data_IF_072299040469
#
_entry.id   IF_072299040469
#
_cell.length_a   1.000
_cell.length_b   1.000
_cell.length_c   1.000
_cell.angle_alpha   90.00
_cell.angle_beta   90.00
_cell.angle_gamma   90.00
#
_symmetry.space_group_name_H-M   'P 1'
#
loop_
_entity.id
_entity.type
_entity.pdbx_description
1 polymer ?
#
# COMPACT_ATOMS: atom_id res chain seq x y z
N UNK A 1 21.62 -34.95 7.38
CA UNK A 1 20.82 -36.22 6.69
C UNK A 1 20.67 -37.57 7.54
N UNK A 2 19.96 -37.68 7.82
CA UNK A 2 19.47 -38.70 8.61
C UNK A 2 20.49 -40.21 7.94
N UNK A 3 20.79 -40.40 8.49
CA UNK A 3 21.92 -41.95 8.28
C UNK A 3 20.78 -43.01 8.03
N UNK A 4 21.64 -44.14 6.52
CA UNK A 4 20.68 -45.04 6.33
C UNK A 4 20.56 -46.06 7.73
N UNK A 5 21.43 -46.22 8.40
CA UNK A 5 21.69 -46.79 9.77
C UNK A 5 20.56 -46.01 11.08
N UNK A 6 20.26 -45.24 10.84
CA UNK A 6 19.77 -44.65 11.79
C UNK A 6 17.75 -44.52 11.56
N UNK A 7 17.70 -44.74 10.60
CA UNK A 7 16.24 -44.73 9.89
C UNK A 7 15.84 -46.27 9.77
N UNK A 8 16.57 -47.04 10.20
CA UNK A 8 16.55 -48.48 9.91
C UNK A 8 16.06 -48.66 11.49
N UNK A 9 16.77 -48.69 12.48
CA UNK A 9 16.95 -48.24 14.12
C UNK A 9 15.62 -47.86 14.27
N UNK A 10 15.42 -46.38 13.79
CA UNK A 10 13.91 -45.69 14.49
C UNK A 10 12.53 -46.32 13.50
N UNK A 11 13.02 -47.20 12.35
CA UNK A 11 11.70 -48.09 11.91
C UNK A 11 11.81 -48.91 12.90
N UNK A 12 12.70 -49.79 13.79
CA UNK A 12 12.92 -50.83 14.58
C UNK A 12 12.14 -50.54 15.58
N UNK A 13 12.25 -49.47 16.32
CA UNK A 13 11.64 -49.14 17.56
C UNK A 13 10.16 -48.74 17.64
N UNK A 14 9.87 -48.28 16.22
CA UNK A 14 8.10 -47.60 16.01
C UNK A 14 7.92 -49.14 15.84
N UNK A 15 8.30 -50.26 15.11
CA UNK A 15 7.77 -51.44 15.01
C UNK A 15 7.66 -52.21 16.23
N UNK A 16 6.84 -52.16 17.24
CA UNK A 16 6.95 -52.73 18.82
C UNK A 16 6.47 -54.12 18.59
N UNK A 17 6.72 -54.86 19.48
CA UNK A 17 6.22 -56.44 19.30
C UNK A 17 4.43 -56.17 19.55
N UNK A 18 4.02 -57.35 19.41
CA UNK A 18 2.33 -57.84 19.15
C UNK A 18 1.76 -57.70 20.69
N UNK A 19 2.64 -57.30 22.07
CA UNK A 19 2.31 -57.43 23.33
C UNK A 19 1.60 -56.03 23.79
N UNK A 20 2.25 -55.10 22.86
CA UNK A 20 1.96 -53.86 23.51
C UNK A 20 1.57 -52.66 22.50
N UNK A 21 0.14 -52.90 21.98
CA UNK A 21 -0.68 -52.84 21.34
C UNK A 21 -1.36 -51.37 21.50
N UNK A 22 -1.61 -51.02 22.58
CA UNK A 22 -1.70 -50.09 23.66
C UNK A 22 -0.67 -48.43 23.61
N UNK A 23 0.52 -49.21 23.78
CA UNK A 23 1.73 -47.97 23.80
C UNK A 23 1.88 -48.02 22.17
N UNK A 24 1.85 -48.52 21.03
CA UNK A 24 1.78 -48.16 19.94
C UNK A 24 0.60 -47.46 19.22
N UNK A 25 -0.67 -47.64 20.16
CA UNK A 25 -1.33 -46.22 19.67
C UNK A 25 -0.93 -45.30 20.01
N UNK A 26 -0.55 -44.76 21.11
CA UNK A 26 -0.44 -43.24 22.22
C UNK A 26 0.46 -43.16 20.96
N UNK A 27 1.46 -44.19 21.07
CA UNK A 27 2.78 -43.27 20.06
C UNK A 27 3.05 -42.69 18.56
N UNK A 28 1.84 -43.27 17.91
CA UNK A 28 1.30 -42.47 16.75
C UNK A 28 0.37 -41.68 16.91
N UNK A 29 -0.67 -41.55 17.92
CA UNK A 29 -0.92 -40.14 18.15
C UNK A 29 -0.33 -39.08 18.50
N UNK A 30 1.08 -39.30 19.23
CA UNK A 30 1.60 -38.24 19.69
C UNK A 30 2.18 -37.84 18.77
N UNK A 31 3.16 -38.52 17.91
CA UNK A 31 3.86 -38.51 16.46
C UNK A 31 2.65 -37.59 15.51
N UNK A 32 1.61 -37.60 15.22
CA UNK A 32 0.74 -37.24 14.19
C UNK A 32 0.09 -35.93 15.28
N UNK A 33 -0.09 -35.85 16.35
CA UNK A 33 0.04 -34.27 17.10
C UNK A 33 1.33 -33.81 16.94
N UNK A 34 1.85 -34.15 16.81
CA UNK A 34 3.57 -33.10 17.30
C UNK A 34 3.79 -33.03 15.67
N UNK A 35 3.89 -33.75 14.62
CA UNK A 35 3.49 -33.40 13.09
C UNK A 35 2.68 -32.44 12.63
N UNK A 36 1.46 -32.63 13.21
CA UNK A 36 0.65 -31.43 13.18
C UNK A 36 0.42 -30.26 13.44
N UNK A 37 1.29 -29.74 14.39
CA UNK A 37 1.57 -28.77 15.13
C UNK A 37 2.73 -28.59 14.88
N UNK A 38 3.64 -29.09 14.32
CA UNK A 38 4.63 -28.36 13.37
C UNK A 38 4.51 -27.88 12.06
N UNK A 39 3.84 -28.82 11.09
CA UNK A 39 2.84 -28.55 10.21
C UNK A 39 2.11 -26.70 10.04
N UNK A 40 1.51 -26.56 11.27
CA UNK A 40 0.35 -25.54 11.20
C UNK A 40 1.49 -24.37 11.68
N UNK A 41 2.79 -24.13 12.25
CA UNK A 41 3.09 -23.17 13.03
C UNK A 41 4.24 -22.74 11.46
N UNK A 42 4.39 -23.89 10.84
CA UNK A 42 4.92 -23.71 9.39
C UNK A 42 4.20 -22.64 8.61
N UNK A 43 3.35 -23.42 8.60
CA UNK A 43 1.73 -22.65 7.65
C UNK A 43 1.71 -21.20 7.84
N UNK A 44 1.00 -21.05 9.12
CA UNK A 44 1.19 -20.00 10.01
C UNK A 44 2.50 -18.88 9.44
N UNK A 45 3.69 -19.29 9.79
CA UNK A 45 4.81 -18.67 9.47
C UNK A 45 5.03 -17.76 7.89
N UNK A 46 4.38 -18.99 7.13
CA UNK A 46 4.38 -18.78 5.63
C UNK A 46 3.91 -17.84 5.31
N UNK A 47 2.46 -17.82 5.51
CA UNK A 47 1.51 -17.24 5.49
C UNK A 47 1.92 -15.83 5.98
N UNK A 48 2.06 -15.56 7.19
CA UNK A 48 2.79 -14.29 7.76
C UNK A 48 3.58 -13.40 6.89
N UNK A 49 4.78 -14.60 6.84
CA UNK A 49 6.42 -13.52 5.67
C UNK A 49 5.51 -13.16 4.37
N UNK A 50 4.63 -14.27 3.95
CA UNK A 50 3.84 -13.66 2.44
C UNK A 50 3.17 -12.45 2.92
N UNK A 51 2.33 -12.54 3.25
CA UNK A 51 1.27 -11.28 3.56
C UNK A 51 2.38 -9.80 4.33
N UNK A 52 3.04 -10.15 4.97
CA UNK A 52 3.98 -8.59 5.35
C UNK A 52 4.70 -8.42 4.27
N UNK A 53 5.01 -9.35 3.32
CA UNK A 53 6.26 -8.94 2.02
C UNK A 53 5.16 -8.03 1.31
N UNK A 54 4.28 -8.64 1.20
CA UNK A 54 2.86 -7.80 0.27
C UNK A 54 2.34 -6.83 0.46
N UNK A 55 2.01 -6.98 1.82
CA UNK A 55 1.82 -5.53 2.70
C UNK A 55 2.88 -4.16 2.11
N UNK A 56 4.19 -4.40 2.65
CA UNK A 56 4.89 -3.14 2.38
C UNK A 56 5.19 -3.09 1.04
N UNK A 57 5.43 -4.42 0.50
CA UNK A 57 4.99 -4.07 -1.41
C UNK A 57 4.34 -2.80 -1.55
N UNK A 58 2.81 -3.45 -1.21
CA UNK A 58 1.51 -2.32 -1.90
C UNK A 58 1.96 -0.85 -1.34
N UNK A 59 2.53 -0.80 0.02
CA UNK A 59 2.42 0.64 0.76
C UNK A 59 3.53 1.22 0.71
N UNK A 60 4.47 0.69 -0.28
CA UNK A 60 6.04 1.54 0.20
C UNK A 60 5.90 1.90 -1.53
N UNK A 61 5.44 1.04 -2.36
CA UNK A 61 5.09 1.37 -3.97
C UNK A 61 4.57 2.55 -4.11
N UNK A 62 3.65 3.27 -3.21
CA UNK A 62 2.90 4.86 -3.46
C UNK A 62 3.58 5.47 -2.36
N UNK A 63 3.86 5.14 -1.28
CA UNK A 63 4.37 6.16 -0.23
C UNK A 63 6.00 6.16 -0.27
N UNK A 64 6.28 7.41 0.41
CA UNK A 64 8.07 7.61 0.37
C UNK A 64 8.23 7.23 1.54
N UNK A 65 9.28 6.33 1.29
CA UNK A 65 10.22 5.52 3.29
C UNK A 65 10.47 6.63 4.51
N UNK A 66 10.44 8.12 3.91
CA UNK A 66 10.80 9.13 4.83
C UNK A 66 9.72 10.35 4.13
N UNK A 67 8.84 10.76 4.96
CA UNK A 67 8.33 12.40 4.41
C UNK A 67 8.98 13.39 5.20
N UNK A 68 9.67 14.24 4.62
CA UNK A 68 9.75 15.90 5.26
C UNK A 68 8.95 16.51 4.80
N UNK A 69 8.16 16.83 6.05
CA UNK A 69 7.26 18.22 5.94
C UNK A 69 7.65 19.64 6.52
N UNK A 70 7.34 20.48 6.17
CA UNK A 70 7.54 21.75 6.20
C UNK A 70 7.17 22.38 8.33
N UNK A 71 7.32 22.57 8.96
CA UNK A 71 7.25 23.50 10.20
C UNK A 71 6.22 24.34 9.07
N UNK A 72 6.23 25.36 8.85
CA UNK A 72 5.29 26.30 8.17
C UNK A 72 4.63 25.90 7.29
N UNK A 73 4.19 26.75 6.10
CA UNK A 73 3.52 26.59 5.06
C UNK A 73 3.84 26.05 3.67
N UNK A 74 5.47 25.73 3.68
CA UNK A 74 6.31 25.87 2.17
C UNK A 74 7.58 25.72 2.97
N UNK A 75 8.19 24.62 2.25
CA UNK A 75 9.61 23.96 2.38
C UNK A 75 10.55 24.96 0.77
N UNK A 76 11.07 26.23 1.69
CA UNK A 76 12.37 26.85 0.47
C UNK A 76 13.10 26.11 -0.41
N UNK A 77 13.38 25.40 -1.70
CA UNK A 77 14.25 24.69 -1.93
C UNK A 77 15.50 25.06 -1.68
N UNK A 78 15.73 26.20 -2.07
CA UNK A 78 17.70 27.00 -1.57
C UNK A 78 17.99 26.51 -0.26
N UNK A 79 16.68 26.02 0.78
CA UNK A 79 17.14 25.52 2.15
C UNK A 79 17.51 24.42 2.23
N UNK A 80 16.85 23.94 1.23
CA UNK A 80 17.70 22.18 1.23
C UNK A 80 18.54 21.81 1.00
N UNK A 81 19.62 21.61 1.93
CA UNK A 81 20.96 20.83 1.42
C UNK A 81 20.88 19.74 0.67
N UNK A 82 20.65 19.53 -0.51
CA UNK A 82 20.18 18.55 -1.53
C UNK A 82 21.21 17.73 -1.59
N UNK A 83 22.86 18.19 -1.71
CA UNK A 83 23.42 17.54 -1.14
C UNK A 83 23.91 16.30 0.03
N UNK A 84 23.79 16.81 1.05
CA UNK A 84 23.74 15.81 2.07
C UNK A 84 22.22 14.90 1.79
N UNK A 85 21.31 15.22 1.35
CA UNK A 85 20.23 14.31 1.57
C UNK A 85 20.14 13.26 0.17
N UNK A 86 20.83 13.72 -0.75
CA UNK A 86 21.44 12.83 -1.84
C UNK A 86 22.57 11.82 -1.27
N UNK A 87 23.37 12.08 -0.35
CA UNK A 87 24.17 10.92 0.04
C UNK A 87 23.35 9.97 0.91
N UNK A 88 21.99 10.32 1.51
CA UNK A 88 21.13 9.11 2.59
C UNK A 88 20.32 8.84 1.74
N UNK A 89 20.06 9.51 0.91
CA UNK A 89 18.65 9.13 -0.08
C UNK A 89 18.74 8.57 -1.34
N UNK A 90 18.05 7.52 -1.47
CA UNK A 90 18.22 6.78 -2.85
C UNK A 90 17.34 7.67 -4.24
N UNK A 91 16.46 8.12 -3.88
CA UNK A 91 15.72 9.13 -4.21
C UNK A 91 15.02 10.21 -3.64
N UNK A 92 15.61 11.49 -4.29
CA UNK A 92 14.41 12.79 -3.68
C UNK A 92 12.98 13.20 -4.74
N UNK A 93 12.08 13.03 -3.97
CA UNK A 93 10.98 13.51 -4.87
C UNK A 93 10.03 14.41 -3.98
N UNK A 94 10.03 15.67 -4.88
CA UNK A 94 9.42 16.57 -4.65
C UNK A 94 7.73 16.62 -4.89
N UNK A 95 6.42 16.49 -3.90
CA UNK A 95 5.50 16.77 -4.08
C UNK A 95 4.63 17.68 -2.87
N UNK A 96 3.87 17.90 -3.67
CA UNK A 96 2.29 18.76 -2.88
C UNK A 96 1.23 17.72 -2.38
N UNK A 97 0.61 18.18 -1.55
CA UNK A 97 -1.06 17.23 -0.89
C UNK A 97 -1.05 17.80 -0.35
N UNK A 98 -2.67 17.62 -0.68
CA UNK A 98 -3.43 18.35 0.08
C UNK A 98 -5.21 17.16 -0.20
N UNK A 99 -6.04 18.00 0.41
CA UNK A 99 -7.49 17.34 0.96
C UNK A 99 -8.04 18.09 -0.24
N UNK A 100 -8.87 16.79 -0.88
CA UNK A 100 -9.81 17.64 -2.19
C UNK A 100 -11.15 16.22 -2.32
N UNK A 101 -12.05 17.46 -2.85
CA UNK A 101 -13.24 16.44 -3.34
C UNK A 101 -13.57 16.12 -4.65
N UNK A 102 -13.54 14.74 -4.96
CA UNK A 102 -14.01 14.35 -6.43
C UNK A 102 -15.41 14.55 -6.39
N UNK A 103 -16.09 14.79 -7.66
CA UNK A 103 -17.20 15.22 -8.41
C UNK A 103 -17.20 14.19 -9.67
N UNK A 104 -17.93 13.01 -9.89
CA UNK A 104 -18.26 12.46 -10.97
C UNK A 104 -19.56 12.22 -10.94
N UNK A 105 -20.20 12.67 -12.24
CA UNK A 105 -22.03 12.29 -12.18
C UNK A 105 -22.80 12.65 -10.83
N UNK A 106 -23.33 11.49 -10.35
CA UNK A 106 -23.96 11.15 -9.03
C UNK A 106 -22.98 10.99 -7.59
N UNK A 107 -21.57 10.66 -7.73
CA UNK A 107 -20.75 10.34 -7.00
C UNK A 107 -20.02 11.36 -6.29
N UNK A 108 -19.50 11.50 -4.97
CA UNK A 108 -18.91 12.53 -4.54
C UNK A 108 -17.71 11.76 -3.38
N UNK A 109 -16.73 11.86 -3.38
CA UNK A 109 -15.66 11.42 -2.44
C UNK A 109 -14.21 12.06 -2.09
N UNK A 110 -14.29 12.26 -0.80
CA UNK A 110 -12.97 12.99 -0.20
C UNK A 110 -11.84 11.87 -0.58
N UNK A 111 -10.71 12.91 -0.68
CA UNK A 111 -9.42 12.30 -1.33
C UNK A 111 -8.24 12.90 -0.73
N UNK A 112 -7.19 12.44 -0.57
CA UNK A 112 -5.80 13.17 -0.94
C UNK A 112 -5.40 13.30 -2.37
N UNK A 113 -5.20 14.63 -2.91
CA UNK A 113 -4.43 14.60 -3.70
C UNK A 113 -3.50 15.05 -3.77
N UNK A 114 -2.34 14.35 -4.46
CA UNK A 114 -1.19 14.41 -4.41
C UNK A 114 -0.40 14.60 -5.89
N UNK A 115 0.39 16.38 -6.01
CA UNK A 115 0.73 16.54 -6.94
C UNK A 115 2.33 16.36 -7.06
N UNK A 116 2.67 16.22 -8.23
CA UNK A 116 4.21 15.65 -8.71
C UNK A 116 4.60 16.76 -9.90
N UNK A 117 5.75 16.81 -10.42
CA UNK A 117 6.13 17.40 -11.64
C UNK A 117 6.38 16.52 -12.28
N UNK A 118 6.21 16.35 -13.76
CA UNK A 118 6.75 15.34 -14.54
C UNK A 118 7.88 14.09 -14.33
N UNK A 119 9.24 14.49 -14.09
CA UNK A 119 10.16 14.04 -13.87
C UNK A 119 10.20 13.27 -12.44
N UNK A 120 9.61 14.04 -11.63
CA UNK A 120 9.49 13.70 -9.54
C UNK A 120 8.28 11.93 -10.19
N UNK A 121 7.38 12.48 -10.98
CA UNK A 121 6.40 11.52 -11.11
C UNK A 121 7.10 9.94 -11.67
N UNK A 122 7.57 10.37 -12.19
CA UNK A 122 8.31 9.37 -13.09
C UNK A 122 9.35 8.47 -12.17
N UNK A 123 9.89 9.16 -11.32
CA UNK A 123 10.35 8.33 -10.37
C UNK A 123 9.84 7.62 -9.02
N UNK A 124 8.34 6.95 -9.23
CA UNK A 124 7.85 6.71 -8.08
C UNK A 124 7.86 4.78 -8.78
N UNK A 125 7.92 3.86 -7.72
CA UNK A 125 8.19 3.14 -8.31
C UNK A 125 7.20 2.22 -8.77
N UNK A 126 5.77 3.03 -8.81
CA UNK A 126 4.54 2.44 -9.50
C UNK A 126 4.31 2.53 -10.70
N UNK A 127 5.48 3.56 -10.86
CA UNK A 127 5.31 4.41 -12.16
C UNK A 127 6.53 3.65 -13.11
N UNK A 128 7.71 3.15 -12.14
CA UNK A 128 8.61 2.27 -12.85
C UNK A 128 8.62 1.08 -13.34
N UNK A 129 7.99 0.47 -12.45
CA UNK A 129 7.39 -0.97 -12.36
C UNK A 129 6.56 -1.19 -13.33
N UNK A 130 5.70 -0.02 -14.45
CA UNK A 130 4.87 -0.19 -15.21
C UNK A 130 3.22 -0.66 -14.29
N UNK A 131 3.07 -0.13 -13.35
CA UNK A 131 1.93 -1.19 -12.44
C UNK A 131 0.29 0.58 -12.97
N UNK A 132 0.91 1.23 -13.93
CA UNK A 132 -0.29 2.39 -14.35
C UNK A 132 -0.86 1.92 -15.67
N UNK A 133 -2.24 1.66 -15.28
CA UNK A 133 -3.14 1.58 -16.90
C UNK A 133 -3.18 2.73 -17.67
N UNK A 134 -2.89 2.59 -18.47
CA UNK A 134 -2.78 4.10 -19.75
C UNK A 134 -1.45 4.52 -20.31
N UNK A 135 -1.44 5.59 -20.56
CA UNK A 135 -0.06 6.05 -21.22
C UNK A 135 0.69 7.51 -20.60
N UNK A 136 1.08 6.48 -19.33
CA UNK A 136 1.88 7.82 -18.48
C UNK A 136 2.89 8.75 -19.03
N UNK A 137 3.18 8.87 -19.79
CA UNK A 137 4.39 9.79 -20.81
C UNK A 137 3.37 10.69 -21.29
N UNK A 138 2.04 10.61 -21.64
CA UNK A 138 0.73 11.67 -21.94
C UNK A 138 0.09 12.38 -21.16
N UNK A 139 0.66 12.32 -19.93
CA UNK A 139 -0.14 13.33 -18.20
C UNK A 139 0.18 14.21 -19.12
N UNK A 140 -0.59 15.14 -19.73
CA UNK A 140 -1.23 16.04 -20.05
C UNK A 140 -0.90 17.35 -18.53
N UNK A 141 -0.87 18.45 -18.94
CA UNK A 141 -0.91 19.13 -17.33
C UNK A 141 -2.26 19.63 -16.46
N UNK A 142 -3.47 18.34 -17.36
CA UNK A 142 -5.18 18.41 -16.66
C UNK A 142 -5.43 17.04 -16.25
N UNK A 143 -4.07 16.16 -16.27
CA UNK A 143 -4.53 14.64 -15.96
C UNK A 143 -4.41 13.88 -14.62
N UNK A 144 -4.89 13.16 -14.18
CA UNK A 144 -4.77 12.49 -12.88
C UNK A 144 -4.89 11.19 -13.23
N UNK A 145 -4.10 10.55 -12.19
CA UNK A 145 -3.95 8.90 -11.60
C UNK A 145 -4.71 8.81 -10.76
N UNK A 146 -5.91 8.01 -10.76
CA UNK A 146 -6.11 7.27 -9.82
C UNK A 146 -6.80 5.84 -9.61
N UNK A 147 -6.90 5.60 -7.99
CA UNK A 147 -6.76 4.30 -7.84
C UNK A 147 -7.78 2.83 -8.70
N UNK A 148 -7.25 2.13 -8.86
CA UNK A 148 -8.41 1.43 -9.23
C UNK A 148 -9.36 1.33 -8.82
N UNK A 149 -9.65 1.26 -7.15
CA UNK A 149 -10.93 1.26 -6.54
C UNK A 149 -11.66 2.27 -6.75
N UNK A 150 -11.13 3.36 -6.17
CA UNK A 150 -11.68 4.78 -6.65
C UNK A 150 -12.12 5.28 -7.96
N UNK A 151 -11.73 4.13 -9.31
CA UNK A 151 -12.42 4.48 -10.55
C UNK A 151 -13.41 3.75 -10.26
N UNK A 152 -13.58 2.57 -9.71
CA UNK A 152 -14.12 1.52 -9.60
C UNK A 152 -16.00 1.99 -8.85
N UNK A 153 -15.48 2.87 -7.85
CA UNK A 153 -16.44 3.58 -7.32
C UNK A 153 -17.18 4.63 -7.95
N UNK A 154 -16.37 5.52 -8.71
CA UNK A 154 -16.70 6.43 -9.56
C UNK A 154 -17.42 6.39 -10.97
N UNK A 155 -17.31 5.27 -11.26
CA UNK A 155 -17.70 4.30 -12.50
C UNK A 155 -17.13 5.38 -13.77
N UNK A 156 -15.60 5.28 -13.33
CA UNK A 156 -14.56 6.05 -14.31
C UNK A 156 -13.86 5.21 -15.05
N UNK A 157 -13.57 5.66 -16.43
CA UNK A 157 -13.00 4.80 -17.13
C UNK A 157 -12.04 5.88 -17.77
N UNK A 158 -10.60 5.16 -18.35
CA UNK A 158 -9.98 6.51 -18.85
C UNK A 158 -9.96 7.13 -19.42
N UNK A 159 -9.79 8.55 -19.72
CA UNK A 159 -10.23 9.38 -20.25
C UNK A 159 -11.74 10.66 -19.72
N UNK A 160 -12.25 9.62 -19.01
CA UNK A 160 -13.39 11.05 -18.57
C UNK A 160 -13.05 11.94 -17.82
N UNK A 161 -13.70 12.93 -17.83
CA UNK A 161 -13.39 14.10 -16.78
C UNK A 161 -14.25 13.84 -15.47
N UNK A 162 -12.86 14.56 -14.88
CA UNK A 162 -13.66 14.74 -13.24
C UNK A 162 -13.51 16.00 -13.04
N UNK A 163 -14.43 16.36 -11.82
CA UNK A 163 -14.33 17.56 -11.04
C UNK A 163 -13.61 17.26 -9.80
N UNK A 164 -12.67 18.34 -9.36
CA UNK A 164 -11.87 18.30 -8.44
C UNK A 164 -11.66 19.91 -7.81
N UNK A 165 -11.85 19.24 -6.41
CA UNK A 165 -12.52 20.57 -5.36
C UNK A 165 -11.71 21.00 -4.16
N UNK A 166 -11.25 21.54 -3.78
CA UNK A 166 -10.45 22.00 -2.42
C UNK A 166 -11.84 22.24 -1.61
N UNK A 167 -11.67 21.27 0.00
CA UNK A 167 -12.09 21.91 0.86
C UNK A 167 -12.34 23.52 0.97
N UNK A 168 -11.38 23.85 1.17
CA UNK A 168 -11.08 25.53 1.37
C UNK A 168 -11.73 26.26 0.55
N UNK A 169 -11.51 25.94 -0.79
CA UNK A 169 -11.93 26.42 -2.10
C UNK A 169 -14.06 26.51 -1.82
N UNK A 170 -14.17 25.74 -1.38
CA UNK A 170 -16.23 25.63 -0.73
C UNK A 170 -16.09 26.81 -0.27
N UNK A 171 -15.90 26.59 1.35
CA UNK A 171 -15.81 27.52 2.33
C UNK A 171 -15.92 29.09 2.05
N UNK A 172 -14.79 29.07 1.12
CA UNK A 172 -14.90 30.83 -0.11
C UNK A 172 -15.85 31.13 -0.80
N UNK A 173 -16.27 30.01 -1.50
CA UNK A 173 -17.60 29.86 -2.03
C UNK A 173 -19.50 30.27 -1.45
N UNK A 174 -19.08 29.64 -0.34
CA UNK A 174 -20.21 29.40 0.35
C UNK A 174 -20.49 30.83 0.89
N UNK A 175 -18.79 31.23 1.79
CA UNK A 175 -19.14 32.75 1.90
C UNK A 175 -19.19 33.81 1.48
N UNK A 176 -18.99 33.56 0.45
CA UNK A 176 -19.05 34.74 -0.80
C UNK A 176 -20.66 34.44 -1.62
N UNK A 177 -21.40 33.42 -1.43
CA UNK A 177 -22.75 32.96 -1.52
C UNK A 177 -24.09 33.75 -0.51
N UNK A 178 -23.10 33.79 0.85
CA UNK A 178 -24.01 33.74 1.83
C UNK A 178 -23.88 35.44 2.13
N UNK A 179 -22.25 36.02 1.78
CA UNK A 179 -22.46 37.66 1.69
C UNK A 179 -23.46 38.38 0.44
N UNK A 180 -23.70 37.77 -0.23
CA UNK A 180 -24.47 38.33 -1.58
C UNK A 180 -25.78 38.54 -1.22
N UNK A 181 -26.55 36.84 -0.71
CA UNK A 181 -27.94 37.00 -0.03
C UNK A 181 -28.33 37.83 1.04
N UNK A 182 -27.38 38.40 1.71
CA UNK A 182 -27.60 39.58 2.93
C UNK A 182 -27.26 40.99 2.01
N UNK A 183 -26.63 40.92 1.33
CA UNK A 183 -26.54 42.49 0.56
C UNK A 183 -27.81 42.59 -0.24
N UNK A 184 -28.29 41.60 -1.00
CA UNK A 184 -29.91 41.70 -1.14
C UNK A 184 -30.75 42.17 -0.78
N UNK A 185 -31.00 41.50 0.44
CA UNK A 185 -31.87 41.84 1.85
C UNK A 185 -32.08 42.60 2.49
N UNK A 186 -31.34 43.52 2.48
CA UNK A 186 -30.47 45.46 3.26
C UNK A 186 -31.10 46.45 2.60
#
# INVERSE_FOLDING_TARGET
>A
MISALEKEITLRYLKTRKKDGFLNIISIFSFIGISLGVAVLIIVMSVMNGFRTELINKIVGFNAHVTVKPYESSISLEKLDNENLKLISKELILSNSGEAIVISKDYTKGLVLRGYNSEDFAKLDVVKKGKLIGKPNQLLNNSISIGKELSFNLELNIGDRVSIMSPVGIETIIGSLAKQETERKG
#
